data_IF_036069506246
#
_entry.id   IF_036069506246
#
_cell.length_a   1.000
_cell.length_b   1.000
_cell.length_c   1.000
_cell.angle_alpha   90.00
_cell.angle_beta   90.00
_cell.angle_gamma   90.00
#
_symmetry.space_group_name_H-M   'P 1'
#
loop_
_entity.id
_entity.type
_entity.pdbx_description
1 polymer ?
#
# COMPACT_ATOMS: atom_id res chain seq x y z
N UNK A 1 -18.37 -9.66 -27.85
CA UNK A 1 -17.94 -9.89 -26.60
C UNK A 1 -17.65 -11.50 -26.44
N UNK A 2 -16.17 -11.61 -26.36
CA UNK A 2 -16.12 -13.10 -25.70
C UNK A 2 -16.36 -13.57 -24.05
N UNK A 3 -16.57 -14.41 -23.55
CA UNK A 3 -16.84 -14.50 -22.57
C UNK A 3 -15.22 -14.81 -21.26
N UNK A 4 -14.23 -14.72 -22.35
CA UNK A 4 -12.83 -15.36 -22.05
C UNK A 4 -11.71 -13.56 -21.46
N UNK A 5 -12.36 -12.82 -22.75
CA UNK A 5 -11.81 -11.66 -22.66
C UNK A 5 -12.11 -10.65 -20.92
N UNK A 6 -13.52 -11.07 -20.94
CA UNK A 6 -14.42 -10.22 -19.77
C UNK A 6 -13.54 -11.49 -18.26
N UNK A 7 -13.46 -12.55 -18.67
CA UNK A 7 -12.55 -13.47 -17.40
C UNK A 7 -11.34 -12.58 -17.18
N UNK A 8 -10.78 -12.13 -18.26
CA UNK A 8 -8.98 -12.05 -18.52
C UNK A 8 -9.57 -10.12 -17.49
N UNK A 9 -10.10 -9.31 -17.40
CA UNK A 9 -10.42 -8.00 -17.01
C UNK A 9 -10.85 -7.91 -15.88
N UNK A 10 -11.49 -9.27 -15.06
CA UNK A 10 -12.29 -9.36 -13.83
C UNK A 10 -10.75 -9.93 -12.97
N UNK A 11 -10.16 -10.80 -13.51
CA UNK A 11 -8.40 -11.38 -12.75
C UNK A 11 -7.53 -10.12 -13.04
N UNK A 12 -7.48 -9.25 -13.92
CA UNK A 12 -6.47 -8.28 -14.15
C UNK A 12 -7.04 -7.04 -13.15
N UNK A 13 -8.08 -6.82 -13.02
CA UNK A 13 -9.05 -6.19 -11.81
C UNK A 13 -8.73 -6.53 -10.42
N UNK A 14 -8.46 -8.28 -10.17
CA UNK A 14 -7.84 -8.53 -9.06
C UNK A 14 -6.65 -7.98 -8.52
N UNK A 15 -5.49 -8.76 -9.43
CA UNK A 15 -4.56 -8.46 -9.48
C UNK A 15 -3.95 -6.76 -9.10
N UNK A 16 -4.89 -5.71 -9.85
CA UNK A 16 -4.42 -4.64 -9.69
C UNK A 16 -4.93 -4.16 -8.34
N UNK A 17 -5.83 -4.78 -8.02
CA UNK A 17 -6.82 -4.42 -6.53
C UNK A 17 -5.73 -5.20 -5.74
N UNK A 18 -5.20 -6.35 -5.64
CA UNK A 18 -4.70 -6.82 -4.92
C UNK A 18 -3.20 -5.85 -4.21
N UNK A 19 -2.94 -5.20 -5.57
CA UNK A 19 -1.55 -4.21 -5.47
C UNK A 19 -1.90 -3.29 -4.38
N UNK A 20 -3.79 -2.48 -4.70
CA UNK A 20 -3.75 -1.28 -4.21
C UNK A 20 -4.01 -1.83 -2.57
N UNK A 21 -4.45 -2.96 -2.27
CA UNK A 21 -4.69 -3.53 -0.71
C UNK A 21 -3.53 -3.48 -0.14
N UNK A 22 -2.40 -4.39 -0.48
CA UNK A 22 -1.12 -3.95 0.18
C UNK A 22 -0.61 -2.22 0.53
N UNK A 23 -0.75 -2.11 -0.50
CA UNK A 23 -0.82 -0.04 -0.42
C UNK A 23 -1.24 0.22 0.89
N UNK A 24 -2.50 -0.14 1.05
CA UNK A 24 -3.29 0.37 2.04
C UNK A 24 -3.51 -0.09 2.89
N UNK A 25 -3.33 -1.27 2.94
CA UNK A 25 -2.77 -1.91 4.14
C UNK A 25 -1.69 -1.43 4.76
N UNK A 26 -0.82 -0.55 3.93
CA UNK A 26 0.42 -0.02 5.15
C UNK A 26 -0.01 1.00 5.49
N UNK A 27 -0.77 2.18 4.69
CA UNK A 27 -0.92 3.38 5.23
C UNK A 27 -1.91 3.19 6.31
N UNK A 28 -3.36 2.25 6.02
CA UNK A 28 -4.35 2.30 6.98
C UNK A 28 -3.71 2.11 8.32
N UNK A 29 -3.14 0.84 8.44
CA UNK A 29 -2.37 0.52 9.82
C UNK A 29 -1.44 2.11 10.44
N UNK A 30 -0.71 2.66 9.75
CA UNK A 30 -0.07 4.01 10.22
C UNK A 30 -1.30 5.13 10.15
N UNK A 31 -2.17 4.96 9.51
CA UNK A 31 -3.14 6.28 9.96
C UNK A 31 -4.17 5.82 11.11
N UNK A 32 -4.27 4.56 11.21
CA UNK A 32 -5.06 3.97 12.54
C UNK A 32 -4.44 4.50 13.59
N UNK A 33 -3.38 4.19 13.85
CA UNK A 33 -2.59 4.26 15.27
C UNK A 33 -2.23 5.90 15.16
N UNK A 34 -1.42 6.20 14.65
CA UNK A 34 -0.36 7.32 14.16
C UNK A 34 -1.76 8.28 14.24
N UNK A 35 -2.99 8.67 13.41
CA UNK A 35 -4.11 9.67 13.06
C UNK A 35 -3.11 10.46 12.03
N UNK A 36 -1.90 10.19 10.86
CA UNK A 36 -1.11 11.28 10.22
C UNK A 36 -1.88 10.25 8.93
N UNK A 37 -2.01 11.39 7.87
CA UNK A 37 -1.82 11.47 6.41
C UNK A 37 -0.68 11.22 6.12
N UNK A 38 0.05 10.49 5.49
CA UNK A 38 1.39 10.03 4.93
C UNK A 38 1.43 10.32 3.70
N UNK A 39 1.86 11.24 3.12
CA UNK A 39 1.97 11.92 1.30
C UNK A 39 3.20 10.61 0.79
N UNK A 40 4.39 11.48 1.94
CA UNK A 40 5.48 10.16 1.65
C UNK A 40 5.31 8.91 0.98
N UNK A 41 3.98 8.01 1.66
CA UNK A 41 3.74 6.97 1.15
C UNK A 41 3.98 5.84 -0.02
N UNK A 42 3.85 6.77 -1.45
CA UNK A 42 3.65 6.46 -2.74
C UNK A 42 5.31 6.51 -3.12
N UNK A 43 6.28 7.61 -2.42
CA UNK A 43 7.53 7.80 -2.61
C UNK A 43 8.54 6.46 -1.78
N UNK A 44 8.13 5.83 -0.74
CA UNK A 44 8.47 4.93 -0.07
C UNK A 44 8.44 3.51 -0.93
N UNK A 45 6.81 2.98 -1.71
CA UNK A 45 6.60 2.40 -2.74
C UNK A 45 7.54 2.44 -3.62
N UNK A 46 7.77 3.53 -4.55
CA UNK A 46 8.83 4.11 -5.47
C UNK A 46 10.14 3.60 -4.88
N UNK A 47 10.43 3.90 -3.90
CA UNK A 47 11.78 3.67 -3.13
C UNK A 47 12.38 2.20 -3.30
N UNK A 48 11.14 1.52 -2.69
CA UNK A 48 10.92 0.38 -2.47
C UNK A 48 11.32 -0.79 -3.90
N UNK A 49 10.59 -0.36 -4.93
CA UNK A 49 11.01 -0.39 -6.41
C UNK A 49 12.42 -1.11 -6.47
N UNK A 50 13.04 0.89 -6.45
CA UNK A 50 14.57 0.80 -6.82
C UNK A 50 15.15 0.16 -6.09
N UNK A 51 15.09 0.27 -4.49
CA UNK A 51 15.83 -0.59 -3.43
C UNK A 51 15.75 -2.40 -4.35
N UNK A 52 14.60 -2.97 -4.68
CA UNK A 52 14.50 -3.96 -5.28
C UNK A 52 15.44 -4.17 -6.80
N UNK A 53 15.32 -3.08 -7.40
CA UNK A 53 16.03 -3.25 -9.08
C UNK A 53 17.45 -2.85 -8.15
N UNK A 54 17.96 -2.42 -7.82
CA UNK A 54 19.93 -2.20 -7.45
C UNK A 54 19.96 -3.55 -6.20
N UNK A 55 19.11 -4.35 -5.94
CA UNK A 55 19.79 -6.04 -5.16
C UNK A 55 19.22 -7.09 -5.91
N UNK A 56 18.10 -6.92 -7.41
CA UNK A 56 17.89 -8.35 -7.65
C UNK A 56 19.12 -8.85 -8.49
N UNK A 57 19.96 -8.22 -8.96
CA UNK A 57 21.33 -8.98 -9.66
C UNK A 57 22.16 -9.68 -8.58
N UNK A 58 22.61 -9.28 -7.62
CA UNK A 58 23.58 -9.73 -6.67
C UNK A 58 22.19 -10.93 -6.02
N UNK A 59 21.35 -10.52 -5.33
CA UNK A 59 20.66 -11.60 -4.25
C UNK A 59 19.32 -12.37 -4.68
N UNK A 60 18.74 -12.36 -5.77
CA UNK A 60 17.49 -12.71 -7.01
C UNK A 60 16.66 -12.28 -6.28
N UNK A 61 15.39 -12.57 -7.60
CA UNK A 61 14.12 -12.14 -7.28
C UNK A 61 13.59 -12.49 -5.40
N UNK A 62 13.35 -13.46 -5.23
CA UNK A 62 12.85 -14.10 -3.69
C UNK A 62 13.42 -12.98 -2.92
N UNK A 63 14.84 -13.00 -2.36
CA UNK A 63 15.68 -11.93 -1.82
C UNK A 63 15.07 -10.52 -1.48
N UNK A 64 14.57 -10.20 -3.00
CA UNK A 64 14.53 -8.58 -2.94
C UNK A 64 12.74 -8.23 -2.10
N UNK A 65 12.36 -9.64 -2.16
CA UNK A 65 10.90 -9.45 -1.24
C UNK A 65 10.97 -9.19 -0.04
N UNK A 66 12.14 -9.40 0.71
CA UNK A 66 12.48 -9.37 2.23
C UNK A 66 13.52 -8.07 2.16
N UNK A 67 14.85 -7.82 1.63
CA UNK A 67 15.81 -6.69 1.45
C UNK A 67 15.44 -5.49 1.20
N UNK A 68 14.63 -5.24 0.34
CA UNK A 68 14.15 -3.99 0.14
C UNK A 68 13.06 -3.39 0.96
N UNK A 69 11.52 -3.85 1.50
CA UNK A 69 10.86 -3.65 2.17
C UNK A 69 11.91 -3.56 4.01
N UNK A 70 12.54 -4.17 4.23
CA UNK A 70 13.26 -3.93 5.35
C UNK A 70 14.15 -2.65 5.51
N UNK A 71 15.07 -2.44 4.08
CA UNK A 71 15.74 -1.27 4.25
C UNK A 71 14.56 -0.42 3.97
N UNK A 72 13.69 -0.18 3.38
CA UNK A 72 12.71 0.90 3.45
C UNK A 72 11.92 0.81 4.51
N UNK A 73 11.67 0.08 5.31
CA UNK A 73 11.02 0.11 6.35
C UNK A 73 11.72 0.29 7.61
N UNK A 74 13.26 0.06 7.79
CA UNK A 74 14.22 1.39 8.62
C UNK A 74 14.51 2.47 8.68
N UNK A 75 14.21 2.58 7.16
CA UNK A 75 14.37 4.11 6.40
C UNK A 75 13.09 4.90 7.19
N UNK A 76 11.61 4.57 6.94
CA UNK A 76 9.92 4.92 7.68
C UNK A 76 10.34 4.83 9.08
N UNK A 77 10.88 4.02 10.04
CA UNK A 77 11.27 4.04 11.08
C UNK A 77 12.38 5.17 11.68
N UNK A 78 13.38 5.69 10.65
CA UNK A 78 13.92 7.00 10.94
C UNK A 78 13.24 8.40 10.68
N UNK A 79 12.44 7.86 9.70
CA UNK A 79 11.55 9.62 8.87
C UNK A 79 10.74 9.41 10.47
N UNK A 80 9.88 8.41 11.05
CA UNK A 80 9.32 8.70 11.84
C UNK A 80 9.28 9.29 13.54
N UNK A 81 10.89 8.59 13.34
CA UNK A 81 11.18 8.77 14.93
C UNK A 81 12.17 10.33 14.87
N UNK A 82 12.87 10.70 13.89
CA UNK A 82 13.54 11.68 13.82
C UNK A 82 12.31 12.99 13.10
N UNK A 83 12.17 13.17 12.14
CA UNK A 83 10.86 14.02 11.86
C UNK A 83 9.54 13.83 12.67
N UNK A 84 8.65 13.05 12.46
CA UNK A 84 7.14 12.50 12.19
C UNK A 84 6.68 13.18 13.76
N UNK A 85 7.56 12.55 14.46
CA UNK A 85 7.21 12.02 16.32
C UNK A 85 7.31 13.52 16.48
N UNK A 86 7.79 14.28 15.92
CA UNK A 86 7.94 16.22 16.62
C UNK A 86 6.06 17.02 16.17
N UNK A 87 5.53 16.05 15.23
CA UNK A 87 4.67 16.53 14.93
C UNK A 87 3.38 16.10 15.36
N UNK A 88 3.53 15.29 16.41
CA UNK A 88 2.54 14.31 16.77
C UNK A 88 1.42 15.11 17.89
N UNK A 89 1.62 15.98 18.23
CA UNK A 89 1.07 16.85 19.39
C UNK A 89 0.57 18.29 18.31
N UNK A 90 0.96 18.60 17.25
CA UNK A 90 0.77 20.19 16.15
C UNK A 90 -0.22 19.24 15.51
N UNK A 91 -0.87 20.45 14.78
CA UNK A 91 -2.05 20.78 13.86
C UNK A 91 -1.75 19.60 12.78
N UNK A 92 -2.60 18.55 12.52
CA UNK A 92 -1.98 17.31 11.92
C UNK A 92 -1.96 18.31 10.20
N UNK A 93 -1.95 19.35 9.79
CA UNK A 93 -1.73 20.07 8.49
C UNK A 93 -0.26 19.95 8.34
N UNK A 94 0.25 20.07 9.90
CA UNK A 94 2.00 20.42 9.69
C UNK A 94 2.82 18.70 8.97
N UNK A 95 1.90 17.18 9.87
CA UNK A 95 2.41 16.44 8.99
C UNK A 95 1.86 16.12 8.02
N UNK A 96 0.77 16.60 7.40
CA UNK A 96 0.73 16.06 6.19
C UNK A 96 2.13 17.30 5.12
N UNK A 97 2.12 18.79 5.48
CA UNK A 97 3.17 19.60 4.72
C UNK A 97 4.39 19.04 4.94
N UNK A 98 4.76 18.03 5.60
CA UNK A 98 6.28 17.35 6.38
C UNK A 98 5.93 16.43 5.28
N UNK A 99 5.32 15.72 5.26
CA UNK A 99 4.91 14.11 4.36
C UNK A 99 5.10 14.38 2.88
N UNK A 100 4.22 15.40 2.30
CA UNK A 100 4.26 15.94 1.14
C UNK A 100 5.81 16.56 0.38
N UNK A 101 6.44 17.14 1.43
CA UNK A 101 7.47 18.17 1.33
C UNK A 101 8.57 16.60 0.81
N UNK A 102 8.31 15.17 1.94
CA UNK A 102 9.30 14.46 2.15
C UNK A 102 9.11 14.03 0.49
N UNK A 103 7.96 13.71 0.29
CA UNK A 103 7.52 12.79 -0.84
C UNK A 103 8.22 13.52 -2.26
N UNK A 104 8.71 14.78 -2.39
CA UNK A 104 9.53 15.58 -3.61
C UNK A 104 10.72 15.03 -2.44
N UNK A 105 11.63 15.38 -1.85
CA UNK A 105 12.76 15.20 -1.40
C UNK A 105 13.04 13.39 -1.78
N UNK A 106 12.50 12.76 -1.62
CA UNK A 106 12.46 11.13 -2.03
C UNK A 106 12.53 10.87 -3.39
N UNK A 107 11.41 11.32 -4.10
CA UNK A 107 11.19 11.84 -5.75
C UNK A 107 12.65 11.92 -5.88
N UNK A 108 13.18 13.28 -5.76
CA UNK A 108 14.08 14.09 -6.58
C UNK A 108 15.32 12.92 -6.07
N UNK A 109 15.86 12.57 -4.95
CA UNK A 109 16.75 11.78 -4.77
C UNK A 109 16.55 10.24 -5.47
N UNK A 110 15.63 9.33 -5.73
CA UNK A 110 15.68 8.66 -6.56
C UNK A 110 16.15 9.19 -7.53
N UNK A 111 15.63 10.26 -8.63
CA UNK A 111 15.96 10.91 -10.08
C UNK A 111 17.46 11.15 -9.61
N UNK A 112 18.05 11.32 -8.70
CA UNK A 112 19.48 11.92 -8.97
C UNK A 112 20.24 10.80 -8.97
N UNK A 113 20.29 9.25 -7.97
CA UNK A 113 20.83 8.17 -7.99
C UNK A 113 20.21 7.13 -9.06
N UNK A 114 19.15 7.24 -9.08
CA UNK A 114 18.79 6.12 -10.69
C UNK A 114 18.83 6.83 -11.73
N UNK A 115 18.76 8.22 -12.02
CA UNK A 115 18.21 8.98 -13.26
C UNK A 115 16.63 9.10 -13.41
N UNK A 116 16.39 9.77 -14.25
CA UNK A 116 14.91 9.80 -14.97
C UNK A 116 14.26 9.09 -15.34
N UNK A 117 14.91 8.06 -16.26
CA UNK A 117 14.48 7.48 -17.09
C UNK A 117 13.87 6.25 -16.68
N UNK A 118 12.96 5.59 -17.16
CA UNK A 118 12.19 3.80 -16.71
C UNK A 118 13.62 2.82 -16.51
N UNK A 119 13.21 2.07 -15.56
CA UNK A 119 14.65 0.85 -15.93
C UNK A 119 13.86 -0.33 -15.86
N UNK A 120 14.14 -1.12 -16.57
CA UNK A 120 13.71 -2.47 -17.07
C UNK A 120 13.50 -3.10 -16.19
N UNK A 121 12.87 -3.99 -15.52
CA UNK A 121 12.69 -4.83 -14.56
C UNK A 121 12.05 -6.06 -15.04
N UNK A 122 12.42 -7.51 -15.45
CA UNK A 122 12.18 -8.07 -16.05
C UNK A 122 11.68 -9.40 -15.14
N UNK A 123 10.16 -9.79 -15.36
CA UNK A 123 9.60 -10.83 -14.78
C UNK A 123 10.83 -12.21 -14.35
N UNK A 124 10.72 -12.90 -13.24
CA UNK A 124 11.27 -13.62 -12.59
C UNK A 124 11.90 -15.04 -13.94
N UNK A 125 12.99 -15.84 -14.10
CA UNK A 125 12.54 -16.96 -15.04
C UNK A 125 11.43 -18.22 -14.43
N UNK A 126 11.60 -18.04 -13.04
CA UNK A 126 10.21 -19.18 -12.27
C UNK A 126 9.08 -18.96 -12.53
N UNK A 127 9.01 -17.45 -12.68
CA UNK A 127 7.20 -16.75 -12.32
C UNK A 127 7.15 -16.62 -14.45
N UNK A 128 8.06 -16.62 -14.94
CA UNK A 128 7.86 -16.40 -16.77
C UNK A 128 7.08 -16.98 -17.32
N UNK A 129 6.09 -16.97 -18.34
CA UNK A 129 5.48 -17.37 -19.12
C UNK A 129 3.83 -17.25 -18.80
N UNK A 130 3.16 -18.08 -19.33
CA UNK A 130 1.73 -18.50 -18.79
C UNK A 130 0.84 -19.44 -18.32
N UNK A 131 0.11 -19.82 -17.49
CA UNK A 131 -0.48 -20.79 -17.18
C UNK A 131 -2.21 -20.89 -18.26
N UNK A 132 -2.06 -22.21 -18.88
CA UNK A 132 -3.55 -22.31 -19.29
C UNK A 132 -4.42 -23.21 -18.26
N UNK A 133 -5.71 -21.80 -18.43
CA UNK A 133 -6.75 -22.14 -17.14
C UNK A 133 -7.40 -22.75 -18.52
N UNK A 134 -7.76 -23.75 -19.37
CA UNK A 134 -8.94 -24.26 -20.43
C UNK A 134 -8.22 -23.52 -21.83
N UNK A 135 -9.87 -22.44 -21.43
CA UNK A 135 -9.36 -21.55 -22.80
C UNK A 135 -8.83 -20.31 -22.73
N UNK A 136 -8.84 -20.48 -21.54
CA UNK A 136 -8.25 -18.91 -20.86
C UNK A 136 -6.33 -18.75 -20.47
N UNK A 137 -5.62 -18.07 -21.28
CA UNK A 137 -4.37 -18.48 -20.81
C UNK A 137 -4.05 -16.90 -20.28
N UNK A 138 -3.59 -17.17 -18.80
CA UNK A 138 -3.66 -15.68 -17.98
C UNK A 138 -1.76 -16.21 -17.31
N UNK A 139 -0.98 -15.20 -17.34
CA UNK A 139 0.52 -15.12 -16.84
C UNK A 139 0.26 -15.38 -15.30
N UNK A 140 1.53 -16.53 -15.38
CA UNK A 140 2.10 -16.87 -14.26
C UNK A 140 2.67 -15.87 -12.78
N UNK A 141 3.39 -14.69 -13.54
CA UNK A 141 3.72 -13.81 -12.63
C UNK A 141 2.21 -12.98 -11.93
N UNK A 142 1.45 -12.77 -12.57
CA UNK A 142 -0.18 -12.34 -12.24
C UNK A 142 -0.98 -12.81 -11.03
N UNK A 143 -0.86 -14.48 -11.24
CA UNK A 143 -0.82 -15.33 -10.11
C UNK A 143 -0.67 -15.37 -9.10
N UNK A 144 1.50 -14.85 -9.34
CA UNK A 144 1.95 -15.35 -8.24
C UNK A 144 1.66 -13.79 -7.39
N UNK A 145 1.29 -13.00 -7.71
CA UNK A 145 1.22 -11.64 -7.19
C UNK A 145 -0.12 -11.38 -6.44
N UNK A 146 -1.21 -12.33 -6.81
CA UNK A 146 -2.39 -12.84 -6.11
C UNK A 146 -1.87 -13.56 -4.65
N UNK A 147 -1.44 -14.58 -4.96
CA UNK A 147 -1.12 -15.81 -4.12
C UNK A 147 0.11 -14.94 -2.74
N UNK A 148 0.65 -14.41 -3.50
CA UNK A 148 1.74 -13.47 -2.51
C UNK A 148 0.92 -12.42 -1.56
N UNK A 149 0.37 -11.68 -1.97
CA UNK A 149 -0.83 -10.59 -1.11
C UNK A 149 -1.61 -11.27 -0.46
N UNK A 150 -2.58 -12.53 -0.72
CA UNK A 150 -2.82 -13.51 0.07
C UNK A 150 -2.12 -13.63 1.33
N UNK A 151 -1.26 -14.69 1.71
CA UNK A 151 -0.11 -14.41 1.92
C UNK A 151 0.27 -12.95 3.15
N UNK A 152 0.22 -12.33 2.46
CA UNK A 152 0.80 -10.86 3.63
C UNK A 152 -0.39 -10.41 3.88
N UNK A 153 -1.75 -11.01 3.74
CA UNK A 153 -2.84 -10.77 4.26
C UNK A 153 -3.17 -11.45 5.87
N UNK A 154 -2.65 -12.59 4.95
CA UNK A 154 -2.83 -13.67 6.25
C UNK A 154 -1.66 -13.56 7.41
N UNK A 155 -0.52 -13.03 6.70
CA UNK A 155 0.94 -12.79 7.50
C UNK A 155 0.32 -11.27 8.73
N UNK A 156 -0.19 -10.40 7.96
CA UNK A 156 -0.50 -9.42 8.92
C UNK A 156 -1.57 -9.80 9.56
N UNK A 157 -2.65 -10.73 9.38
CA UNK A 157 -3.75 -10.82 10.37
C UNK A 157 -3.37 -11.62 11.57
N UNK A 158 -2.37 -12.45 11.34
CA UNK A 158 -1.91 -13.05 12.07
C UNK A 158 -0.81 -12.35 13.51
N UNK A 159 -0.06 -11.67 12.49
CA UNK A 159 0.67 -10.71 13.35
C UNK A 159 -0.26 -10.00 14.09
N UNK A 160 -1.09 -8.85 13.73
CA UNK A 160 -2.03 -8.43 14.32
C UNK A 160 -2.73 -9.10 15.38
N UNK A 161 -3.45 -10.41 15.23
CA UNK A 161 -4.43 -11.04 15.82
C UNK A 161 -3.74 -11.59 17.42
N UNK A 162 -2.32 -12.26 16.77
CA UNK A 162 -2.31 -13.44 17.47
C UNK A 162 -0.78 -13.05 18.23
N UNK A 163 -0.28 -11.84 18.07
CA UNK A 163 1.25 -11.31 18.58
C UNK A 163 1.03 -10.36 19.63
N UNK A 164 2.23 -9.84 20.49
CA UNK A 164 1.29 -8.62 21.75
C UNK A 164 1.61 -7.39 21.24
N UNK A 165 2.50 -7.66 20.28
CA UNK A 165 2.92 -5.94 19.53
C UNK A 165 1.73 -5.99 19.14
N UNK A 166 1.08 -6.86 18.36
CA UNK A 166 -1.06 -6.84 17.82
C UNK A 166 -1.52 -5.64 18.59
N UNK A 167 -1.91 -7.12 19.60
CA UNK A 167 -2.28 -6.51 20.76
C UNK A 167 -2.20 -5.04 20.78
N UNK A 168 -1.03 -4.44 21.01
CA UNK A 168 -1.21 -3.17 22.14
C UNK A 168 -1.62 -2.20 21.02
N UNK A 169 -1.30 -2.66 19.17
CA UNK A 169 -1.63 -2.29 18.10
C UNK A 169 -3.34 -1.79 18.35
N UNK A 170 -4.14 -2.92 18.29
CA UNK A 170 -5.44 -2.72 18.43
C UNK A 170 -5.43 -1.46 19.70
N UNK A 171 -4.89 -2.19 20.90
CA UNK A 171 -5.85 -1.27 21.82
C UNK A 171 -5.27 0.55 21.73
N UNK A 172 -3.78 0.68 21.27
CA UNK A 172 -3.72 1.87 21.43
C UNK A 172 -4.20 2.55 19.71
N UNK A 173 -4.85 2.30 19.12
CA UNK A 173 -5.58 2.34 18.03
C UNK A 173 -6.97 3.04 18.58
N UNK A 174 -7.35 2.10 20.06
CA UNK A 174 -8.74 2.53 20.24
C UNK A 174 -8.84 3.71 21.25
N UNK A 175 -7.95 3.45 22.66
CA UNK A 175 -7.86 4.07 23.08
C UNK A 175 -5.90 4.14 23.65
N UNK A 176 -5.49 5.24 23.48
CA UNK A 176 -3.88 5.26 23.73
C UNK A 176 -3.65 5.86 24.91
N UNK A 177 -4.94 6.44 26.00
CA UNK A 177 -4.70 7.03 27.26
C UNK A 177 -4.32 5.62 28.00
N UNK A 178 -5.28 4.78 27.75
CA UNK A 178 -5.68 3.84 28.59
C UNK A 178 -4.58 2.95 28.84
N UNK A 179 -3.75 2.51 27.15
CA UNK A 179 -2.86 1.94 27.20
C UNK A 179 -1.82 2.63 27.96
N UNK A 180 -1.65 3.92 27.67
CA UNK A 180 0.05 4.18 28.52
C UNK A 180 -0.44 4.59 30.10
N UNK A 181 -1.96 4.42 30.56
CA UNK A 181 -2.24 3.95 32.07
C UNK A 181 -1.73 2.74 32.59
N UNK A 182 -1.78 1.76 31.54
CA UNK A 182 -1.34 0.49 32.14
C UNK A 182 0.20 0.72 32.18
N UNK A 183 1.04 1.56 31.98
CA UNK A 183 2.15 1.48 31.65
C UNK A 183 2.82 1.32 30.80
N UNK A 184 2.38 0.93 29.30
CA UNK A 184 2.86 0.66 27.92
C UNK A 184 3.40 1.78 27.68
N UNK A 185 4.37 1.51 27.15
CA UNK A 185 5.18 2.61 26.23
C UNK A 185 4.81 2.62 24.74
N UNK A 186 3.87 3.67 24.32
CA UNK A 186 3.46 3.34 22.97
C UNK A 186 4.75 3.78 21.66
N UNK A 187 5.06 4.45 21.94
CA UNK A 187 6.51 5.12 21.13
C UNK A 187 7.23 4.02 20.29
N UNK A 188 7.55 2.82 21.07
CA UNK A 188 8.61 1.64 20.38
C UNK A 188 7.49 1.46 19.21
N UNK A 189 6.12 0.79 19.63
CA UNK A 189 5.14 0.47 18.94
C UNK A 189 4.73 1.53 17.77
N UNK A 190 4.60 2.90 17.81
CA UNK A 190 4.05 3.63 16.55
C UNK A 190 5.34 3.72 15.60
N UNK A 191 6.67 3.88 16.51
CA UNK A 191 7.90 3.30 15.32
C UNK A 191 7.58 2.00 14.44
N UNK A 192 7.56 1.25 15.43
CA UNK A 192 8.01 -0.12 14.79
C UNK A 192 6.48 -0.32 13.44
N UNK A 193 5.12 0.27 13.53
CA UNK A 193 4.37 0.52 12.87
C UNK A 193 4.38 0.63 11.97
N UNK A 194 4.93 2.51 12.06
CA UNK A 194 5.50 3.20 10.92
C UNK A 194 6.30 2.53 9.92
N UNK A 195 7.39 2.08 10.26
CA UNK A 195 8.24 0.80 9.55
C UNK A 195 7.35 -0.28 8.70
N UNK A 196 6.20 -0.77 9.55
CA UNK A 196 5.76 -1.85 8.38
C UNK A 196 4.96 -1.28 8.02
N UNK A 197 4.16 -0.53 8.02
CA UNK A 197 3.34 0.35 6.77
C UNK A 197 4.20 0.91 6.22
N UNK A 198 5.49 1.64 6.33
CA UNK A 198 6.36 1.60 4.86
C UNK A 198 6.92 0.39 4.50
N UNK A 199 7.14 -0.44 4.77
CA UNK A 199 7.80 -1.81 4.66
C UNK A 199 6.59 -2.48 3.43
N UNK A 200 5.39 -2.43 3.91
CA UNK A 200 4.19 -3.08 3.03
C UNK A 200 4.05 -1.85 2.11
N UNK A 201 4.18 -0.95 1.35
CA UNK A 201 4.40 0.20 0.60
C UNK A 201 5.81 -0.70 -0.14
N UNK A 202 6.92 -0.71 0.37
CA UNK A 202 8.02 -1.10 -0.54
C UNK A 202 7.53 -2.57 -1.05
N UNK A 203 6.94 -3.40 -0.55
CA UNK A 203 6.64 -4.74 -0.88
C UNK A 203 5.56 -4.70 -1.97
N UNK A 204 4.58 -3.87 -2.25
CA UNK A 204 3.69 -3.51 -2.96
C UNK A 204 4.32 -2.93 -4.64
N UNK A 205 5.82 -1.83 -4.31
CA UNK A 205 6.95 -1.50 -5.38
C UNK A 205 7.33 -2.73 -6.20
N UNK A 206 7.63 -3.53 -4.81
CA UNK A 206 8.67 -5.04 -5.48
C UNK A 206 7.51 -5.91 -6.51
N UNK A 207 6.60 -5.89 -5.69
CA UNK A 207 5.86 -6.78 -6.66
C UNK A 207 5.39 -6.25 -8.10
N UNK A 208 4.72 -4.67 -7.70
CA UNK A 208 4.43 -4.16 -9.12
C UNK A 208 5.52 -4.10 -10.66
N UNK A 209 7.18 -3.81 -9.80
CA UNK A 209 8.18 -3.33 -10.71
C UNK A 209 8.17 -4.67 -11.74
N UNK A 210 7.91 -5.66 -11.72
CA UNK A 210 7.68 -7.01 -13.06
C UNK A 210 6.74 -6.43 -13.97
N UNK A 211 5.76 -5.67 -13.44
CA UNK A 211 4.88 -5.29 -14.65
C UNK A 211 4.56 -4.44 -15.54
N UNK A 212 5.71 -3.10 -15.37
CA UNK A 212 5.73 -2.35 -15.87
C UNK A 212 7.26 -1.14 -15.85
N UNK A 213 7.78 -2.37 -15.11
CA UNK A 213 9.18 -1.60 -15.10
C UNK A 213 9.42 -0.46 -13.85
N UNK A 214 10.46 0.17 -13.56
CA UNK A 214 10.46 1.22 -12.47
C UNK A 214 10.72 2.32 -13.06
N UNK A 215 9.49 3.80 -12.84
CA UNK A 215 10.08 4.48 -12.99
C UNK A 215 9.96 5.70 -11.30
N UNK A 216 10.51 6.86 -11.43
CA UNK A 216 10.40 8.03 -10.36
C UNK A 216 9.62 7.93 -10.01
N UNK A 217 8.77 8.49 -11.11
CA UNK A 217 7.23 8.94 -10.59
C UNK A 217 5.79 7.67 -10.16
N UNK A 218 6.33 6.62 -10.82
CA UNK A 218 5.27 5.24 -10.21
C UNK A 218 4.34 5.19 -9.13
N UNK A 219 4.82 5.91 -8.06
CA UNK A 219 4.39 6.37 -6.83
C UNK A 219 3.45 6.93 -6.46
N UNK A 220 3.17 7.79 -7.20
CA UNK A 220 2.26 9.35 -7.08
C UNK A 220 1.05 8.51 -7.76
N UNK A 221 0.64 7.79 -8.42
CA UNK A 221 -0.70 6.97 -8.73
C UNK A 221 -1.26 6.34 -8.25
N UNK A 222 -0.13 5.16 -8.00
CA UNK A 222 -0.68 4.05 -6.69
C UNK A 222 -0.59 4.93 -5.46
N UNK A 223 -0.22 5.74 -4.79
CA UNK A 223 -0.32 6.10 -3.81
C UNK A 223 -1.64 7.01 -3.40
N UNK A 224 -1.99 8.05 -4.90
CA UNK A 224 -3.65 8.54 -4.95
C UNK A 224 -4.78 7.53 -4.67
N UNK A 225 -4.24 6.20 -5.59
CA UNK A 225 -5.24 5.16 -5.53
C UNK A 225 -5.51 5.00 -3.98
N UNK A 226 -4.41 4.03 -3.62
CA UNK A 226 -4.50 4.03 -2.04
C UNK A 226 -5.21 4.64 -0.99
N UNK A 227 -5.06 5.91 -1.20
CA UNK A 227 -5.54 7.15 -0.61
C UNK A 227 -7.47 6.69 -0.79
N UNK A 228 -7.39 6.57 -2.33
CA UNK A 228 -9.43 6.27 -2.61
C UNK A 228 -9.71 4.98 -1.93
N UNK A 229 -8.56 4.46 -1.65
CA UNK A 229 -9.16 2.75 -1.38
C UNK A 229 -9.08 2.68 0.37
N UNK A 230 -8.58 3.32 0.86
CA UNK A 230 -8.64 4.13 2.69
C UNK A 230 -9.45 4.46 2.96
N UNK A 231 -9.96 5.55 1.81
CA UNK A 231 -11.13 6.43 2.78
C UNK A 231 -12.19 5.21 2.19
N UNK A 232 -12.64 4.93 0.89
CA UNK A 232 -13.90 4.34 0.48
C UNK A 232 -13.42 3.12 1.48
N UNK A 233 -11.95 2.15 2.33
CA UNK A 233 -12.27 1.51 3.03
C UNK A 233 -13.10 1.97 4.64
N UNK A 234 -12.91 3.10 4.84
CA UNK A 234 -12.61 3.62 6.12
C UNK A 234 -11.34 3.86 6.91
N UNK A 235 -10.92 4.95 6.91
CA UNK A 235 -9.85 5.43 7.49
C UNK A 235 -9.36 4.21 8.97
N UNK A 236 -8.44 3.86 9.06
CA UNK A 236 -7.60 2.97 10.21
C UNK A 236 -8.67 1.71 10.14
N UNK A 237 -9.17 1.28 9.27
CA UNK A 237 -10.19 -0.05 9.03
C UNK A 237 -9.30 -1.10 7.92
N UNK A 238 -8.60 -1.95 8.90
CA UNK A 238 -7.80 -3.34 8.25
C UNK A 238 -9.16 -3.91 7.02
N UNK A 239 -10.27 -4.53 7.59
CA UNK A 239 -10.80 -5.22 6.76
C UNK A 239 -11.58 -4.37 5.57
N UNK A 240 -12.10 -2.87 6.04
CA UNK A 240 -12.36 -2.06 5.00
C UNK A 240 -11.23 -1.99 3.96
N UNK A 241 -10.31 -1.56 4.17
CA UNK A 241 -9.00 -1.43 3.03
C UNK A 241 -9.10 -2.74 2.25
N UNK A 242 -9.16 -3.61 2.49
CA UNK A 242 -9.41 -5.31 1.69
C UNK A 242 -10.47 -5.32 0.67
N UNK A 243 -11.45 -5.04 1.27
CA UNK A 243 -12.91 -4.94 0.26
C UNK A 243 -12.91 -3.69 -0.48
N UNK A 244 -12.46 -2.62 0.00
CA UNK A 244 -12.29 -1.42 -0.82
C UNK A 244 -11.15 -1.46 -2.03
N UNK A 245 -9.77 -1.94 -1.69
CA UNK A 245 -8.73 -2.25 -2.25
C UNK A 245 -9.68 -3.31 -3.66
N UNK A 246 -9.96 -4.34 -3.50
CA UNK A 246 -10.75 -4.92 -4.78
C UNK A 246 -11.35 -4.75 -5.28
N UNK A 247 -12.83 -3.75 -4.54
CA UNK A 247 -13.66 -2.70 -5.49
C UNK A 247 -13.11 -2.19 -6.34
N UNK A 248 -12.14 -1.03 -5.81
CA UNK A 248 -11.36 -0.31 -6.72
C UNK A 248 -10.59 -0.96 -8.08
N UNK A 249 -10.31 -1.98 -7.94
CA UNK A 249 -9.22 -2.88 -8.54
C UNK A 249 -10.17 -3.46 -10.01
N UNK A 250 -10.83 -3.66 -8.91
CA UNK A 250 -12.53 -4.20 -10.19
C UNK A 250 -13.00 -2.69 -11.09
N UNK A 251 -13.70 -1.94 -10.39
CA UNK A 251 -14.33 -1.12 -10.81
C UNK A 251 -13.19 -0.21 -11.70
N UNK A 252 -11.71 0.18 -11.53
CA UNK A 252 -10.47 0.18 -12.72
C UNK A 252 -10.49 -0.51 -13.59
N UNK A 253 -10.81 -2.16 -13.57
CA UNK A 253 -10.06 -2.61 -14.66
C UNK A 253 -11.11 -3.31 -15.73
N UNK A 254 -12.83 -2.50 -15.17
CA UNK A 254 -13.73 -3.62 -16.10
C UNK A 254 -14.03 -2.03 -16.55
N UNK A 255 -13.66 -0.25 -16.32
CA UNK A 255 -13.58 0.79 -16.92
C UNK A 255 -12.56 0.87 -18.03
N UNK A 256 -11.47 0.20 -18.13
CA UNK A 256 -10.35 0.02 -19.23
C UNK A 256 -11.32 -0.79 -19.91
N UNK A 257 -11.87 -2.03 -19.98
CA UNK A 257 -12.25 -3.31 -20.86
C UNK A 257 -13.79 -2.06 -21.63
N UNK A 258 -14.48 -1.15 -20.73
CA UNK A 258 -15.61 -0.63 -21.45
C UNK A 258 -15.72 0.47 -21.81
N UNK A 259 -14.90 1.57 -21.48
CA UNK A 259 -14.55 3.24 -21.44
C UNK A 259 -12.84 3.39 -21.13
N UNK A 260 -11.53 2.95 -21.50
CA UNK A 260 -10.33 2.90 -21.15
C UNK A 260 -10.28 4.58 -20.56
N UNK A 261 -10.63 5.67 -21.29
CA UNK A 261 -10.42 7.41 -20.84
C UNK A 261 -11.59 7.63 -18.99
N UNK A 262 -12.33 6.71 -19.19
CA UNK A 262 -13.25 6.74 -18.08
C UNK A 262 -12.61 5.79 -16.68
N UNK A 263 -11.32 5.36 -16.63
CA UNK A 263 -11.09 4.26 -16.01
C UNK A 263 -10.24 4.83 -14.56
N UNK A 264 -9.39 6.05 -14.63
CA UNK A 264 -8.87 6.53 -13.83
C UNK A 264 -10.23 7.71 -12.97
N UNK A 265 -11.05 8.34 -13.58
CA UNK A 265 -12.12 9.06 -12.53
C UNK A 265 -13.27 7.47 -12.28
N UNK A 266 -13.00 6.34 -12.43
CA UNK A 266 -14.21 5.76 -11.89
C UNK A 266 -13.71 5.28 -10.63
N UNK A 267 -12.79 5.32 -10.34
CA UNK A 267 -12.34 5.07 -8.89
C UNK A 267 -12.91 6.03 -7.98
N UNK A 268 -12.81 7.80 -8.75
CA UNK A 268 -13.09 8.91 -8.16
C UNK A 268 -14.73 8.65 -7.81
N UNK A 269 -15.46 8.42 -9.14
CA UNK A 269 -16.61 8.42 -9.00
C UNK A 269 -17.36 6.91 -7.79
N UNK A 270 -16.95 5.94 -8.34
CA UNK A 270 -16.89 5.01 -6.71
C UNK A 270 -16.34 5.68 -5.24
N UNK A 271 -15.32 6.72 -5.50
CA UNK A 271 -15.44 7.00 -4.06
C UNK A 271 -16.51 7.98 -3.28
N UNK A 272 -16.98 8.95 -4.38
CA UNK A 272 -18.24 10.23 -4.35
C UNK A 272 -19.52 9.40 -3.64
N UNK A 273 -19.38 8.40 -4.77
CA UNK A 273 -20.84 7.54 -4.22
C UNK A 273 -20.76 6.75 -2.62
N UNK A 274 -19.44 6.05 -2.77
CA UNK A 274 -19.94 5.51 -1.10
C UNK A 274 -19.61 6.29 0.00
N UNK A 275 -19.29 8.05 -0.36
CA UNK A 275 -19.22 8.99 0.78
C UNK A 275 -20.75 9.42 0.98
N UNK A 276 -20.89 9.70 -0.27
CA UNK A 276 -22.39 9.92 -0.43
C UNK A 276 -23.33 9.37 0.51
N UNK A 277 -23.09 7.86 0.20
CA UNK A 277 -23.99 6.81 1.07
C UNK A 277 -23.73 6.45 1.90
N UNK A 278 -22.39 6.27 2.69
CA UNK A 278 -21.74 6.38 4.05
C UNK A 278 -20.51 7.01 4.07
N UNK A 279 -20.42 7.98 4.93
CA UNK A 279 -19.54 9.40 5.34
C UNK A 279 -18.49 8.95 5.76
N UNK A 280 -18.41 7.39 6.44
CA UNK A 280 -17.47 6.90 7.42
C UNK A 280 -16.63 5.90 6.44
N UNK A 281 -16.73 5.61 4.75
CA UNK A 281 -16.62 4.39 4.50
C UNK A 281 -17.23 3.27 4.63
N UNK A 282 -17.50 2.14 4.16
CA UNK A 282 -17.49 0.65 4.38
C UNK A 282 -17.58 0.45 5.41
N UNK A 283 -16.51 0.46 6.09
CA UNK A 283 -16.04 0.00 7.62
C UNK A 283 -15.44 0.95 8.33
N UNK A 284 -15.71 2.12 8.56
CA UNK A 284 -15.09 3.15 9.16
C UNK A 284 -15.82 2.82 10.77
N UNK A 285 -14.67 2.79 11.74
CA UNK A 285 -15.55 2.94 13.17
C UNK A 285 -15.77 4.17 13.75
N UNK A 286 -16.64 4.40 14.49
CA UNK A 286 -16.76 5.52 15.30
C UNK A 286 -15.05 6.08 16.03
N UNK A 287 -15.24 7.83 15.82
CA UNK A 287 -13.63 8.04 16.44
C UNK A 287 -13.94 9.68 17.34
N UNK A 288 -13.90 9.24 18.16
CA UNK A 288 -14.74 9.86 19.31
C UNK A 288 -13.30 11.32 19.51
N UNK A 289 -12.02 11.46 18.44
CA UNK A 289 -10.67 12.11 19.06
C UNK A 289 -11.37 13.76 17.71
N UNK A 290 -12.14 13.41 16.69
CA UNK A 290 -13.15 14.23 15.67
C UNK A 290 -14.10 14.90 15.92
N UNK A 291 -15.60 13.92 17.11
CA UNK A 291 -16.60 14.63 17.68
C UNK A 291 -16.39 14.71 18.69
#
# INVERSE_FOLDING_TARGET
MTPAVLAEFVLNGLVLGALYVVMALGLSIIFGMIGIINFAHGALFTLGAYAAFQVKDALGFPATLVVSPLLVGVLGMLIEATLLRRLYLQDPLQGLLLTFGLTMVLEQGIRIVWGRSPKPFDVPPAFAGALSLGPLTYSKYRSFILLAVVVLIVALTLFLQKTPVGTIVRAGSRDPMMVRLLGVSLRPVLTFVFGLGTAFAAIAGVLSAPLAGVQPAMGVNVGTAAFVVVTIGGLGSFWGAILSGLLVGQVVSLSIYFQPRAAEASMYILMAVILLLRPRGLMGERWDKFE
#
